data_IF_811115109400
#
_entry.id   IF_811115109400
#
_cell.length_a   1.000
_cell.length_b   1.000
_cell.length_c   1.000
_cell.angle_alpha   90.00
_cell.angle_beta   90.00
_cell.angle_gamma   90.00
#
_symmetry.space_group_name_H-M   'P 1'
#
loop_
_entity.id
_entity.type
_entity.pdbx_description
1 polymer ?
#
# COMPACT_ATOMS: atom_id res chain seq x y z
N UNK A 1 47.80 9.89 -11.54
CA UNK A 1 47.52 8.90 -10.27
C UNK A 1 46.52 8.32 -10.48
N UNK A 2 46.03 6.92 -9.84
CA UNK A 2 44.85 6.53 -9.33
C UNK A 2 44.28 7.01 -9.02
N UNK A 3 42.89 7.01 -8.13
CA UNK A 3 42.89 7.12 -6.29
C UNK A 3 43.28 6.16 -5.54
N UNK A 4 43.50 7.06 -4.66
CA UNK A 4 43.68 5.47 -3.62
C UNK A 4 42.71 4.32 -3.04
N UNK A 5 42.94 3.39 -2.85
CA UNK A 5 41.97 1.93 -2.32
C UNK A 5 41.33 2.89 -1.30
N UNK A 6 41.67 3.86 -0.39
CA UNK A 6 41.00 3.88 0.73
C UNK A 6 40.02 5.53 0.34
N UNK A 7 40.61 6.49 -0.69
CA UNK A 7 39.65 7.36 -1.29
C UNK A 7 38.57 6.62 -2.07
N UNK A 8 38.74 5.92 -2.73
CA UNK A 8 37.52 4.49 -3.64
C UNK A 8 37.01 4.41 -1.93
N UNK A 9 36.96 3.91 -1.15
CA UNK A 9 35.99 3.37 0.13
C UNK A 9 35.42 4.84 0.82
N UNK A 10 36.06 5.46 1.04
CA UNK A 10 35.44 6.70 1.29
C UNK A 10 34.37 7.28 0.54
N UNK A 11 34.73 7.43 -0.76
CA UNK A 11 33.56 7.92 -2.10
C UNK A 11 32.75 7.17 -1.91
N UNK A 12 32.58 5.66 -1.97
CA UNK A 12 31.78 4.92 -1.95
C UNK A 12 30.76 5.07 -0.70
N UNK A 13 31.24 4.85 0.34
CA UNK A 13 30.39 5.47 1.50
C UNK A 13 29.96 6.72 2.05
N UNK A 14 30.31 7.99 1.62
CA UNK A 14 29.57 9.08 0.77
C UNK A 14 28.45 9.07 0.11
N UNK A 15 28.68 8.41 -1.31
CA UNK A 15 27.23 8.11 -2.18
C UNK A 15 26.29 7.61 -1.51
N UNK A 16 26.92 6.24 -0.93
CA UNK A 16 25.71 5.00 -0.20
C UNK A 16 24.52 6.01 0.87
N UNK A 17 25.72 6.54 1.67
CA UNK A 17 24.73 7.21 2.63
C UNK A 17 23.89 8.64 1.95
N UNK A 18 24.32 9.13 1.13
CA UNK A 18 24.13 10.39 0.37
C UNK A 18 22.34 9.65 -0.31
N UNK A 19 22.66 8.75 -0.74
CA UNK A 19 21.06 7.65 -1.50
C UNK A 19 20.30 7.30 -0.49
N UNK A 20 20.81 6.86 0.83
CA UNK A 20 20.07 6.10 1.47
C UNK A 20 19.41 7.77 2.24
N UNK A 21 19.89 8.70 2.45
CA UNK A 21 19.32 9.58 3.04
C UNK A 21 18.33 10.54 1.94
N UNK A 22 18.65 10.02 0.62
CA UNK A 22 17.46 10.54 -0.12
C UNK A 22 16.42 9.68 -0.41
N UNK A 23 16.91 8.17 -0.14
CA UNK A 23 15.69 7.36 -0.30
C UNK A 23 14.87 7.22 1.09
N UNK A 24 14.71 8.06 2.16
CA UNK A 24 14.26 8.17 3.76
C UNK A 24 13.32 9.01 2.78
N UNK A 25 11.91 8.68 3.66
CA UNK A 25 10.77 9.78 3.33
C UNK A 25 11.14 10.54 4.54
N UNK A 26 10.75 12.22 4.23
CA UNK A 26 10.79 13.08 5.10
C UNK A 26 10.05 13.05 6.56
N UNK A 27 9.44 11.64 6.86
CA UNK A 27 8.69 11.05 8.40
C UNK A 27 10.00 10.78 8.74
N UNK A 28 10.77 9.76 8.16
CA UNK A 28 11.84 8.56 8.81
C UNK A 28 11.29 7.38 8.70
N UNK A 29 9.63 7.15 8.61
CA UNK A 29 9.11 6.18 8.33
C UNK A 29 8.85 5.68 7.21
N UNK A 30 9.77 4.22 7.12
CA UNK A 30 8.98 3.34 5.81
C UNK A 30 7.83 2.63 5.96
N UNK A 31 6.84 2.98 5.10
CA UNK A 31 5.31 2.14 5.19
C UNK A 31 5.90 1.10 4.73
N UNK A 32 5.45 0.23 6.24
CA UNK A 32 5.51 -0.97 5.89
C UNK A 32 4.41 -1.86 5.09
N UNK A 33 5.09 -2.57 3.89
CA UNK A 33 3.64 -3.11 3.16
C UNK A 33 2.84 -4.23 3.93
N UNK A 34 1.65 -3.80 3.95
CA UNK A 34 0.75 -4.68 4.97
C UNK A 34 0.00 -5.65 3.63
N UNK A 35 0.80 -6.79 3.72
CA UNK A 35 -0.02 -7.99 3.12
C UNK A 35 -0.62 -8.44 4.04
N UNK A 36 -2.22 -8.31 3.72
CA UNK A 36 -2.86 -9.55 4.51
C UNK A 36 -3.97 -10.40 3.35
N UNK A 37 -4.49 -11.33 3.53
CA UNK A 37 -5.25 -12.41 3.12
C UNK A 37 -6.46 -12.64 3.86
N UNK A 38 -7.74 -12.30 3.93
CA UNK A 38 -8.79 -12.46 4.10
C UNK A 38 -9.48 -13.70 3.64
N UNK A 39 -9.85 -14.99 4.17
CA UNK A 39 -10.77 -15.75 3.53
C UNK A 39 -12.52 -15.09 3.58
N UNK A 40 -13.14 -14.74 2.55
CA UNK A 40 -14.44 -14.59 2.37
C UNK A 40 -15.49 -15.55 2.17
N UNK A 41 -17.14 -15.60 2.91
CA UNK A 41 -18.03 -16.56 2.54
C UNK A 41 -18.35 -15.82 1.41
N UNK A 42 -19.32 -16.59 0.68
CA UNK A 42 -20.31 -15.95 -0.23
C UNK A 42 -21.66 -15.77 0.47
N UNK A 43 -21.62 -16.27 1.95
CA UNK A 43 -23.11 -16.15 2.26
C UNK A 43 -23.41 -14.76 2.23
N UNK A 44 -24.82 -14.32 2.79
CA UNK A 44 -25.27 -12.71 2.74
C UNK A 44 -24.75 -12.19 4.58
N UNK A 45 -24.54 -11.19 4.23
CA UNK A 45 -24.87 -10.53 6.00
C UNK A 45 -23.14 -10.65 6.75
N UNK A 46 -21.89 -10.79 5.66
CA UNK A 46 -20.51 -11.03 6.22
C UNK A 46 -20.65 -9.35 7.04
N UNK A 47 -19.36 -10.09 7.71
CA UNK A 47 -18.27 -8.46 8.27
C UNK A 47 -17.68 -8.21 7.59
N UNK A 48 -17.94 -6.72 7.71
CA UNK A 48 -17.11 -6.16 6.29
C UNK A 48 -15.70 -5.77 6.40
N UNK A 49 -14.73 -6.26 5.33
CA UNK A 49 -13.00 -6.30 5.44
C UNK A 49 -12.89 -4.44 5.40
N UNK A 50 -11.70 -4.72 6.02
CA UNK A 50 -10.95 -2.90 6.23
C UNK A 50 -9.74 -2.97 5.74
N UNK A 51 -9.99 -2.53 4.35
CA UNK A 51 -8.21 -2.20 3.60
C UNK A 51 -7.71 -1.15 3.99
N UNK A 52 -6.33 -1.16 4.64
CA UNK A 52 -5.26 -0.32 5.46
C UNK A 52 -4.98 0.21 4.02
N UNK A 53 -4.90 1.59 4.00
CA UNK A 53 -4.38 2.91 2.82
C UNK A 53 -3.25 3.44 3.26
N UNK A 54 -2.52 4.17 2.94
CA UNK A 54 -1.73 5.32 3.21
C UNK A 54 -1.17 6.10 2.29
N UNK A 55 -1.28 7.43 2.68
CA UNK A 55 -1.07 8.62 1.48
C UNK A 55 0.09 8.07 0.74
N UNK A 56 -0.11 8.94 -0.68
CA UNK A 56 1.09 8.25 -1.47
C UNK A 56 1.40 7.07 -1.74
N UNK A 57 0.79 5.78 -1.76
CA UNK A 57 0.57 4.83 -1.33
C UNK A 57 -0.34 3.76 -2.40
N UNK A 58 -0.49 3.33 -3.04
CA UNK A 58 -1.39 2.59 -3.91
C UNK A 58 -1.21 1.10 -3.14
N UNK A 59 -2.46 0.84 -2.44
CA UNK A 59 -2.82 -0.38 -2.18
C UNK A 59 -3.71 -0.98 -2.89
N UNK A 60 -3.51 -3.05 -3.50
CA UNK A 60 -4.08 -3.48 -4.42
C UNK A 60 -4.19 -4.84 -3.72
N UNK A 61 -5.73 -4.97 -3.85
CA UNK A 61 -6.18 -5.91 -3.60
C UNK A 61 -6.94 -7.11 -4.31
N UNK A 62 -6.70 -8.30 -4.64
CA UNK A 62 -6.57 -9.55 -5.34
C UNK A 62 -7.74 -10.89 -5.05
N UNK A 63 -8.83 -11.05 -5.76
CA UNK A 63 -9.96 -11.75 -5.78
C UNK A 63 -9.30 -13.61 -6.01
N UNK A 64 -9.29 -14.34 -5.64
CA UNK A 64 -9.01 -15.74 -5.59
C UNK A 64 -10.25 -16.23 -5.10
N UNK A 65 -10.33 -17.78 -6.17
CA UNK A 65 -11.37 -18.86 -5.40
C UNK A 65 -10.56 -20.02 -4.44
N UNK A 66 -10.61 -20.85 -3.62
CA UNK A 66 -10.48 -21.56 -2.99
C UNK A 66 -9.46 -22.56 -3.70
N UNK A 67 -9.51 -22.33 -5.23
CA UNK A 67 -8.69 -23.36 -6.05
C UNK A 67 -7.01 -22.64 -5.95
N UNK A 68 -6.94 -21.38 -5.97
CA UNK A 68 -6.36 -20.21 -6.18
C UNK A 68 -6.31 -20.03 -7.68
N UNK A 69 -7.51 -19.90 -7.65
CA UNK A 69 -7.68 -19.75 -9.69
C UNK A 69 -8.31 -17.65 -9.79
N UNK A 70 -8.08 -17.31 -10.45
CA UNK A 70 -8.28 -15.95 -10.36
C UNK A 70 -9.57 -15.48 -10.58
N UNK A 71 -10.70 -14.74 -9.64
CA UNK A 71 -12.07 -14.62 -9.86
C UNK A 71 -12.50 -13.57 -10.19
N UNK A 72 -13.20 -13.12 -11.77
CA UNK A 72 -13.00 -11.71 -12.13
C UNK A 72 -14.07 -11.05 -11.36
N UNK A 73 -13.62 -9.51 -10.82
CA UNK A 73 -14.75 -8.42 -10.44
C UNK A 73 -15.50 -8.48 -11.54
N UNK A 74 -16.82 -8.51 -11.21
CA UNK A 74 -18.25 -8.07 -12.32
C UNK A 74 -18.29 -6.82 -12.49
N UNK A 75 -18.43 -6.12 -10.90
CA UNK A 75 -18.57 -4.90 -10.90
C UNK A 75 -17.92 -4.55 -9.59
N UNK A 76 -18.12 -3.21 -9.59
CA UNK A 76 -17.65 -2.48 -7.97
C UNK A 76 -18.24 -0.73 -8.35
N UNK A 77 -18.52 -0.64 -6.35
CA UNK A 77 -19.27 0.68 -6.60
C UNK A 77 -18.27 1.60 -5.53
N UNK A 78 -17.84 2.86 -5.97
CA UNK A 78 -17.11 3.75 -4.51
C UNK A 78 -17.68 4.42 -4.39
N UNK A 79 -18.10 4.48 -2.72
CA UNK A 79 -18.80 5.57 -2.23
C UNK A 79 -17.96 7.12 -1.76
N UNK A 80 -16.67 7.39 -2.08
CA UNK A 80 -16.14 8.39 -1.87
C UNK A 80 -15.05 8.66 -3.15
N UNK A 81 -15.29 8.82 -4.25
CA UNK A 81 -14.53 9.03 -5.62
C UNK A 81 -13.73 9.70 -5.34
N UNK A 82 -14.08 11.17 -4.48
CA UNK A 82 -13.43 12.31 -4.40
C UNK A 82 -12.34 12.25 -3.26
N UNK A 83 -12.40 10.94 -2.54
CA UNK A 83 -11.21 10.70 -1.56
C UNK A 83 -10.52 9.69 -1.39
N UNK A 84 -11.01 8.52 -2.67
CA UNK A 84 -10.01 7.36 -3.29
C UNK A 84 -10.88 7.18 -4.48
N UNK A 85 -9.58 6.76 -5.07
CA UNK A 85 -9.31 6.20 -6.40
C UNK A 85 -9.61 4.95 -6.28
N UNK A 86 -10.22 4.44 -7.39
CA UNK A 86 -10.56 2.75 -7.31
C UNK A 86 -10.67 2.46 -8.65
N UNK A 87 -9.73 1.43 -9.34
CA UNK A 87 -9.74 0.88 -10.65
C UNK A 87 -9.41 -0.51 -10.41
N UNK A 88 -9.90 -1.50 -11.67
CA UNK A 88 -9.49 -2.50 -11.68
C UNK A 88 -8.43 -2.25 -13.05
N UNK A 89 -7.09 -3.18 -12.72
CA UNK A 89 -5.99 -2.83 -13.86
C UNK A 89 -6.37 -3.30 -14.88
N UNK A 90 -7.12 -3.64 -15.31
CA UNK A 90 -7.79 -4.60 -16.70
C UNK A 90 -9.23 -4.75 -16.71
N UNK A 91 -10.36 -4.95 -17.68
CA UNK A 91 -11.64 -5.01 -18.09
C UNK A 91 -11.18 -6.75 -17.87
N UNK A 92 -12.19 -7.15 -16.36
CA UNK A 92 -12.25 -8.72 -16.25
C UNK A 92 -11.07 -8.73 -15.54
N UNK A 93 -10.38 -8.39 -14.86
CA UNK A 93 -9.23 -8.36 -13.85
C UNK A 93 -9.66 -8.97 -12.67
N UNK A 94 -9.27 -9.75 -11.60
CA UNK A 94 -8.96 -10.25 -10.45
C UNK A 94 -8.55 -8.97 -9.45
N UNK A 95 -8.31 -8.03 -9.67
CA UNK A 95 -7.79 -7.08 -8.75
C UNK A 95 -7.73 -5.85 -8.98
N UNK A 96 -8.04 -5.33 -7.79
CA UNK A 96 -8.27 -3.70 -7.67
C UNK A 96 -7.48 -2.88 -7.02
N UNK A 97 -6.98 -1.56 -7.39
CA UNK A 97 -6.00 -0.89 -6.90
C UNK A 97 -6.73 0.41 -6.52
N UNK A 98 -6.60 0.49 -5.78
CA UNK A 98 -7.46 1.57 -4.27
C UNK A 98 -5.70 2.56 -3.70
N UNK A 99 -6.31 3.94 -4.41
CA UNK A 99 -5.22 5.03 -4.11
C UNK A 99 -5.87 6.14 -3.29
N UNK A 100 -5.62 6.37 -2.21
CA UNK A 100 -6.30 7.76 -1.42
C UNK A 100 -5.77 9.06 -1.71
N UNK A 101 -6.79 9.79 -2.10
CA UNK A 101 -6.10 11.33 -2.73
C UNK A 101 -6.43 11.72 -1.70
N UNK A 102 -6.57 11.60 -0.74
CA UNK A 102 -6.57 12.86 0.56
C UNK A 102 -5.97 12.12 1.54
N UNK A 103 -5.07 12.83 2.74
CA UNK A 103 -4.46 12.07 3.49
C UNK A 103 -5.80 11.84 5.08
N UNK A 104 -6.17 10.58 4.50
CA UNK A 104 -7.28 10.32 6.19
C UNK A 104 -6.25 9.33 7.03
N UNK A 105 -6.38 10.45 8.27
CA UNK A 105 -5.77 9.81 9.34
C UNK A 105 -7.14 8.90 9.65
N UNK A 106 -6.61 7.47 10.15
CA UNK A 106 -7.43 7.05 11.00
C UNK A 106 -7.58 7.57 12.39
N UNK A 107 -8.25 8.43 12.63
CA UNK A 107 -8.75 9.08 14.28
C UNK A 107 -9.37 7.82 15.24
N UNK A 108 -7.89 6.86 15.30
CA UNK A 108 -7.97 6.08 16.36
C UNK A 108 -9.24 6.45 17.50
N UNK A 109 -10.24 5.73 17.64
CA UNK A 109 -10.91 6.21 18.87
C UNK A 109 -10.40 6.79 20.00
N UNK A 110 -10.48 8.28 20.22
CA UNK A 110 -9.88 9.12 21.33
C UNK A 110 -10.24 8.23 22.47
N UNK A 111 -10.72 7.31 23.21
CA UNK A 111 -11.07 6.87 24.77
C UNK A 111 -11.09 8.19 25.35
N UNK A 112 -12.27 8.44 25.59
CA UNK A 112 -12.25 9.96 26.72
C UNK A 112 -12.52 8.88 27.72
N UNK A 113 -11.33 9.30 28.81
CA UNK A 113 -11.49 9.13 30.29
C UNK A 113 -12.28 10.17 30.58
N UNK A 114 -13.10 9.98 31.38
CA UNK A 114 -13.98 10.25 32.64
C UNK A 114 -13.01 9.84 33.87
#
# INVERSE_FOLDING_TARGET
>A
MPMSPEIIRDYRRRIDESQKAAAMPPSGMRARPISDSVRMSLKSNQALQTLLTTPNTVSVMAFYDRTGKAWPIASYVVGRSDSFQVYALQEGSNQLAVTPLVTHGYEGRRKRRI
#
